data_IF_789668335714
#
_entry.id   IF_789668335714
#
_cell.length_a   1.000
_cell.length_b   1.000
_cell.length_c   1.000
_cell.angle_alpha   90.00
_cell.angle_beta   90.00
_cell.angle_gamma   90.00
#
_symmetry.space_group_name_H-M   'P 1'
#
loop_
_entity.id
_entity.type
_entity.pdbx_description
1 polymer ?
#
# COMPACT_ATOMS: atom_id res chain seq x y z
N UNK A 1 5.91 -22.29 18.53
CA UNK A 1 6.79 -22.05 19.32
C UNK A 1 7.58 -21.18 19.06
N UNK A 2 8.45 -21.43 18.32
CA UNK A 2 9.31 -20.95 17.19
C UNK A 2 9.11 -19.58 16.90
N UNK A 3 8.21 -19.61 15.95
CA UNK A 3 8.03 -18.26 15.05
C UNK A 3 7.93 -17.13 16.24
N UNK A 4 6.80 -17.56 17.20
CA UNK A 4 6.50 -16.36 18.06
C UNK A 4 7.53 -15.90 18.72
N UNK A 5 8.79 -16.67 19.14
CA UNK A 5 9.81 -16.46 20.04
C UNK A 5 10.67 -15.67 18.64
N UNK A 6 10.57 -15.63 17.44
CA UNK A 6 11.57 -14.52 16.37
C UNK A 6 10.71 -13.65 16.36
N UNK A 7 9.31 -13.41 16.33
CA UNK A 7 9.27 -12.15 16.27
C UNK A 7 8.82 -10.92 17.95
N UNK A 8 8.95 -11.93 18.27
CA UNK A 8 9.26 -11.24 20.01
C UNK A 8 11.16 -10.48 20.24
N UNK A 9 11.84 -11.58 19.52
CA UNK A 9 13.22 -10.98 19.38
C UNK A 9 13.32 -9.62 18.37
N UNK A 10 12.43 -9.86 17.66
CA UNK A 10 11.99 -8.71 16.03
C UNK A 10 11.59 -7.60 16.49
N UNK A 11 10.55 -7.50 17.13
CA UNK A 11 9.44 -6.31 17.66
C UNK A 11 10.44 -5.69 19.17
N UNK A 12 10.75 -6.36 20.06
CA UNK A 12 12.15 -5.78 20.70
C UNK A 12 12.63 -4.54 20.44
N UNK A 13 13.29 -4.95 19.09
CA UNK A 13 14.30 -3.91 18.69
C UNK A 13 13.95 -3.17 17.91
N UNK A 14 12.07 -3.21 17.22
CA UNK A 14 11.29 -2.51 16.44
C UNK A 14 10.55 -1.52 17.33
N UNK A 15 10.74 0.07 17.14
CA UNK A 15 9.57 0.55 18.26
C UNK A 15 8.64 1.70 17.13
N UNK A 16 8.84 1.49 15.85
CA UNK A 16 7.87 2.56 14.52
C UNK A 16 7.07 1.35 14.19
N UNK A 17 6.34 2.44 13.48
CA UNK A 17 5.16 1.50 12.86
C UNK A 17 5.30 0.74 11.45
N UNK A 18 4.39 0.10 11.58
CA UNK A 18 4.96 -1.46 10.43
C UNK A 18 3.92 -1.48 9.83
N UNK A 19 4.13 -1.74 8.51
CA UNK A 19 2.98 -2.29 7.23
C UNK A 19 2.96 -4.09 7.77
N UNK A 20 2.10 -4.44 7.29
CA UNK A 20 1.83 -5.90 7.17
C UNK A 20 1.40 -6.47 6.28
N UNK A 21 1.52 -7.01 4.96
CA UNK A 21 1.45 -7.21 3.64
C UNK A 21 1.71 -8.44 2.89
N UNK A 22 0.53 -8.93 2.30
CA UNK A 22 1.04 -10.11 1.45
C UNK A 22 2.29 -9.83 0.44
N UNK A 23 2.63 -10.81 0.39
CA UNK A 23 3.82 -11.28 -0.74
C UNK A 23 3.34 -12.84 -1.43
N UNK A 24 2.34 -12.79 -2.74
CA UNK A 24 1.78 -13.86 -3.56
C UNK A 24 1.96 -14.21 -4.93
N UNK A 25 2.59 -15.35 -5.02
CA UNK A 25 3.12 -15.64 -6.71
C UNK A 25 1.48 -14.65 -7.53
N UNK A 26 0.98 -14.61 -7.36
CA UNK A 26 -0.49 -13.88 -7.95
C UNK A 26 -0.48 -12.66 -7.84
N UNK A 27 0.31 -11.59 -7.30
CA UNK A 27 0.81 -10.21 -7.40
C UNK A 27 1.88 -9.83 -8.17
N UNK A 28 2.78 -10.61 -8.17
CA UNK A 28 3.75 -10.44 -9.28
C UNK A 28 3.67 -11.02 -10.99
N UNK A 29 2.36 -11.38 -10.85
CA UNK A 29 2.16 -12.59 -12.24
C UNK A 29 2.10 -11.68 -13.66
N UNK A 30 3.39 -11.73 -15.05
CA UNK A 30 3.51 -10.74 -15.92
C UNK A 30 2.59 -10.42 -16.42
N UNK A 31 1.47 -11.41 -16.81
CA UNK A 31 0.38 -11.22 -17.90
C UNK A 31 -1.02 -10.65 -16.83
N UNK A 32 -1.00 -10.90 -15.67
CA UNK A 32 -2.58 -10.69 -15.12
C UNK A 32 -1.69 -10.28 -13.33
N UNK A 33 -1.47 -9.04 -13.32
CA UNK A 33 -1.21 -8.82 -12.17
C UNK A 33 -2.06 -8.20 -10.63
N UNK A 34 -1.93 -8.87 -10.01
CA UNK A 34 -2.79 -8.82 -8.90
C UNK A 34 -2.95 -8.05 -7.24
N UNK A 35 -2.43 -6.65 -7.69
CA UNK A 35 -1.75 -5.64 -6.84
C UNK A 35 -3.21 -5.15 -6.54
N UNK A 36 -3.25 -4.92 -5.22
CA UNK A 36 -4.25 -4.16 -4.02
C UNK A 36 -5.38 -5.29 -3.50
N UNK A 37 -5.33 -6.68 -4.34
CA UNK A 37 -6.46 -8.14 -4.01
C UNK A 37 -6.58 -8.06 -2.19
N UNK A 38 -5.12 -8.35 -1.92
CA UNK A 38 -4.85 -8.82 -0.50
C UNK A 38 -4.94 -8.13 0.34
N UNK A 39 -5.50 -7.78 1.76
CA UNK A 39 -5.43 -6.96 2.94
C UNK A 39 -4.21 -6.29 3.46
N UNK A 40 -3.53 -4.97 3.22
CA UNK A 40 -2.31 -5.06 3.93
C UNK A 40 -2.83 -3.91 5.53
N UNK A 41 -2.04 -4.47 6.36
CA UNK A 41 -2.71 -3.83 7.89
C UNK A 41 -1.30 -2.91 8.26
N UNK A 42 -1.83 -1.26 8.80
CA UNK A 42 -0.55 -0.95 9.55
C UNK A 42 -1.14 -0.64 11.05
N UNK A 43 0.11 -1.18 11.58
CA UNK A 43 0.26 -0.82 13.05
C UNK A 43 1.13 0.04 13.81
N UNK A 44 0.82 0.74 14.43
CA UNK A 44 1.06 1.90 15.37
C UNK A 44 2.12 1.62 16.23
N UNK A 45 2.44 0.47 16.36
CA UNK A 45 3.62 -0.71 17.02
C UNK A 45 4.15 0.25 18.35
N UNK A 46 4.00 1.15 18.84
CA UNK A 46 4.09 1.82 19.73
C UNK A 46 3.87 1.84 21.39
N UNK A 47 3.07 0.78 21.69
CA UNK A 47 3.13 0.44 22.76
C UNK A 47 3.86 -0.25 23.73
N UNK A 48 3.94 0.29 25.41
CA UNK A 48 4.88 0.38 26.08
C UNK A 48 5.26 -1.73 26.13
N UNK A 49 3.73 -2.03 26.07
CA UNK A 49 3.93 -3.80 26.35
C UNK A 49 3.76 -4.42 25.05
N UNK A 50 5.11 -5.02 24.87
CA UNK A 50 5.85 -6.45 23.70
C UNK A 50 5.06 -6.95 24.01
N UNK A 51 4.16 -7.39 24.68
CA UNK A 51 3.38 -8.76 24.48
C UNK A 51 1.75 -8.29 23.73
N UNK A 52 1.05 -7.05 24.28
CA UNK A 52 0.56 -6.28 23.42
C UNK A 52 0.61 -6.27 21.83
N UNK A 53 1.97 -5.63 21.19
CA UNK A 53 2.25 -5.35 20.16
C UNK A 53 2.69 -6.61 19.74
N UNK A 54 3.36 -7.82 20.30
CA UNK A 54 3.41 -9.19 19.49
C UNK A 54 1.76 -9.60 18.96
N UNK A 55 0.79 -9.66 20.21
CA UNK A 55 -0.03 -9.91 20.06
C UNK A 55 -0.91 -9.40 18.23
N UNK A 56 -0.61 -7.54 18.64
CA UNK A 56 -1.75 -7.09 17.18
C UNK A 56 -0.62 -7.64 15.88
N UNK A 57 0.58 -7.79 16.31
CA UNK A 57 1.34 -7.97 14.75
C UNK A 57 0.76 -9.89 14.45
N UNK A 58 1.02 -10.31 15.58
CA UNK A 58 0.39 -12.35 14.95
C UNK A 58 -1.50 -11.77 14.66
N UNK A 59 -1.99 -11.12 15.10
CA UNK A 59 -3.21 -11.04 14.31
C UNK A 59 -3.12 -10.16 12.98
N UNK A 60 -2.73 -9.25 12.63
CA UNK A 60 -2.61 -8.54 11.39
C UNK A 60 -1.88 -9.62 10.34
N UNK A 61 -0.87 -10.80 10.39
CA UNK A 61 -0.15 -11.93 10.45
C UNK A 61 -1.29 -12.72 9.52
N UNK A 62 -2.39 -13.33 10.74
CA UNK A 62 -3.49 -14.04 10.45
C UNK A 62 -4.05 -13.46 9.32
N UNK A 63 -5.06 -12.24 9.66
CA UNK A 63 -5.87 -11.44 9.03
C UNK A 63 -5.29 -11.33 7.56
N UNK A 64 -4.04 -11.25 7.19
CA UNK A 64 -3.44 -11.43 5.87
C UNK A 64 -3.22 -12.49 4.76
N UNK A 65 -2.88 -13.56 5.82
CA UNK A 65 -3.23 -14.86 5.40
C UNK A 65 -5.58 -15.25 4.89
N UNK A 66 -6.17 -14.50 5.64
CA UNK A 66 -7.31 -14.88 5.74
C UNK A 66 -8.04 -13.83 4.72
N UNK A 67 -7.39 -13.14 4.47
CA UNK A 67 -7.49 -12.42 3.05
C UNK A 67 -7.62 -13.10 1.80
N UNK A 68 -6.62 -13.60 1.56
CA UNK A 68 -7.03 -14.74 0.56
C UNK A 68 -8.08 -15.52 0.10
N UNK A 69 -9.04 -15.64 1.02
CA UNK A 69 -10.52 -16.58 1.32
C UNK A 69 -11.32 -15.52 1.22
N UNK A 70 -11.48 -14.06 1.05
CA UNK A 70 -12.24 -13.04 1.38
C UNK A 70 -12.96 -13.13 -0.46
N UNK A 71 -13.94 -12.24 -0.53
CA UNK A 71 -14.80 -12.70 -1.91
C UNK A 71 -14.29 -11.99 -2.98
N UNK A 72 -13.10 -10.96 -2.83
CA UNK A 72 -12.34 -10.25 -4.09
C UNK A 72 -11.12 -11.13 -4.43
N UNK A 73 -10.44 -11.53 -3.66
CA UNK A 73 -9.69 -12.86 -4.33
C UNK A 73 -10.12 -14.14 -4.89
N UNK A 74 -11.39 -14.51 -4.07
CA UNK A 74 -12.14 -15.50 -4.72
C UNK A 74 -12.96 -15.29 -6.02
N UNK A 75 -13.66 -13.91 -6.43
CA UNK A 75 -14.36 -13.70 -7.52
C UNK A 75 -13.14 -13.85 -8.66
N UNK A 76 -11.96 -13.34 -8.08
CA UNK A 76 -10.64 -13.38 -9.18
C UNK A 76 -10.13 -15.06 -9.73
N UNK A 77 -10.05 -15.72 -8.51
CA UNK A 77 -9.99 -16.93 -9.14
C UNK A 77 -10.40 -17.98 -9.78
N UNK A 78 -12.13 -17.46 -9.85
CA UNK A 78 -13.08 -17.67 -10.77
C UNK A 78 -13.07 -17.41 -11.87
N UNK A 79 -12.68 -16.10 -12.24
CA UNK A 79 -12.25 -15.70 -13.43
C UNK A 79 -11.53 -15.81 -14.45
N UNK A 80 -10.29 -16.63 -13.35
CA UNK A 80 -8.80 -17.12 -14.05
C UNK A 80 -8.93 -18.51 -13.67
N UNK A 81 -8.01 -19.31 -14.40
CA UNK A 81 -7.42 -20.59 -14.01
C UNK A 81 -6.54 -20.58 -12.92
N UNK A 82 -6.51 -19.95 -12.17
CA UNK A 82 -5.76 -20.41 -10.87
C UNK A 82 -6.82 -20.99 -9.96
N UNK A 83 -6.35 -21.88 -9.18
CA UNK A 83 -7.30 -22.25 -7.82
C UNK A 83 -6.80 -21.31 -6.85
N UNK A 84 -7.53 -21.46 -5.62
CA UNK A 84 -7.00 -20.49 -4.71
C UNK A 84 -6.43 -21.26 -3.61
N UNK A 85 -6.33 -22.84 -3.83
CA UNK A 85 -5.55 -24.08 -3.41
C UNK A 85 -3.83 -23.82 -3.61
N UNK A 86 -3.31 -23.29 -5.20
CA UNK A 86 -2.60 -23.47 -5.68
C UNK A 86 -1.91 -22.01 -5.32
N UNK A 87 -2.18 -21.09 -4.55
CA UNK A 87 -1.87 -19.54 -4.03
C UNK A 87 -1.20 -19.98 -2.98
N UNK A 88 0.33 -20.03 -2.81
CA UNK A 88 1.15 -19.78 -1.99
C UNK A 88 1.54 -17.84 -1.51
N UNK A 89 1.16 -17.79 -0.24
CA UNK A 89 1.02 -16.63 0.27
C UNK A 89 2.28 -16.04 1.43
N UNK A 90 3.10 -15.20 1.03
CA UNK A 90 4.01 -15.04 1.87
C UNK A 90 3.54 -13.83 2.88
N UNK A 91 3.96 -13.59 4.08
CA UNK A 91 3.54 -12.35 4.51
C UNK A 91 5.18 -11.02 4.52
N UNK A 92 4.86 -10.09 4.67
CA UNK A 92 6.27 -9.29 4.54
C UNK A 92 5.97 -8.64 5.93
N UNK A 93 6.85 -8.03 6.73
CA UNK A 93 6.66 -6.92 7.75
C UNK A 93 7.27 -6.12 7.10
N UNK A 94 7.37 -4.61 7.51
CA UNK A 94 8.22 -3.61 6.60
C UNK A 94 7.84 -2.33 7.99
N UNK A 95 8.98 -1.42 7.92
CA UNK A 95 8.75 -0.22 7.99
C UNK A 95 8.28 0.39 7.67
N UNK A 96 7.14 1.01 8.26
CA UNK A 96 6.16 1.96 7.69
C UNK A 96 6.98 3.37 7.32
N UNK A 97 7.31 4.10 6.55
CA UNK A 97 8.01 5.53 6.16
C UNK A 97 6.79 6.35 6.13
N UNK A 98 7.79 7.53 7.48
CA UNK A 98 6.70 8.60 7.43
C UNK A 98 7.12 9.38 8.74
N UNK A 99 6.73 10.43 9.15
CA UNK A 99 6.42 11.14 10.66
C UNK A 99 5.53 11.39 11.57
N UNK A 100 5.45 11.58 12.80
CA UNK A 100 5.01 11.99 13.66
C UNK A 100 4.08 13.54 13.27
N UNK A 101 2.87 13.60 13.31
CA UNK A 101 1.73 14.61 13.12
C UNK A 101 0.94 14.63 14.27
N UNK A 102 1.15 14.97 15.92
CA UNK A 102 0.35 14.83 16.40
C UNK A 102 -0.21 13.67 16.95
N UNK A 103 -1.22 13.30 16.86
CA UNK A 103 -1.71 11.46 16.94
C UNK A 103 -1.91 10.80 15.63
N UNK A 104 -0.83 11.00 14.53
CA UNK A 104 -0.70 10.51 13.64
C UNK A 104 0.40 10.44 12.78
N UNK A 105 0.44 9.21 11.51
CA UNK A 105 1.93 9.19 11.55
C UNK A 105 1.78 8.58 9.45
N UNK A 106 2.05 9.65 9.00
CA UNK A 106 2.26 9.39 7.62
C UNK A 106 3.28 10.07 6.61
N UNK A 107 3.89 9.72 5.40
CA UNK A 107 5.16 10.63 4.47
C UNK A 107 4.02 11.74 4.05
N UNK A 108 4.84 13.09 4.22
CA UNK A 108 4.48 13.96 3.30
C UNK A 108 4.16 14.07 1.68
N UNK A 109 5.13 12.68 1.12
CA UNK A 109 4.45 12.14 -0.13
C UNK A 109 4.88 11.00 -0.11
N UNK A 110 3.70 10.24 -1.12
CA UNK A 110 3.84 8.67 -1.59
C UNK A 110 3.74 8.77 -3.36
N UNK A 111 4.16 7.87 -4.19
CA UNK A 111 4.12 7.62 -4.89
C UNK A 111 4.42 6.05 -5.49
N UNK A 112 3.89 6.31 -6.54
CA UNK A 112 4.14 4.96 -7.85
C UNK A 112 4.95 5.60 -9.24
N UNK A 113 6.11 4.65 -9.66
CA UNK A 113 6.55 5.58 -10.73
C UNK A 113 6.99 4.43 -11.64
N UNK A 114 6.40 4.43 -13.01
CA UNK A 114 6.40 3.00 -14.17
C UNK A 114 6.95 3.53 -14.81
N UNK A 115 8.41 2.77 -15.36
CA UNK A 115 8.84 2.83 -16.74
C UNK A 115 8.79 3.45 -18.13
N UNK A 116 6.87 2.64 -18.21
CA UNK A 116 6.15 3.17 -19.53
C UNK A 116 5.11 3.86 -19.31
N UNK A 117 4.71 4.89 -19.74
CA UNK A 117 3.58 5.58 -19.66
C UNK A 117 2.54 5.18 -20.70
N UNK A 118 1.66 4.77 -20.52
CA UNK A 118 0.60 4.01 -21.49
C UNK A 118 -0.30 5.01 -22.55
N UNK A 119 -0.37 6.40 -21.97
CA UNK A 119 -1.12 7.56 -22.15
C UNK A 119 0.09 8.85 -21.99
N UNK A 120 0.77 8.64 -23.23
CA UNK A 120 1.29 9.97 -23.41
C UNK A 120 0.72 11.79 -24.23
N UNK A 121 0.93 11.99 -23.38
CA UNK A 121 0.48 13.64 -23.99
C UNK A 121 1.46 14.85 -24.35
N UNK A 122 1.18 15.32 -25.93
CA UNK A 122 1.94 16.54 -26.37
C UNK A 122 3.39 15.53 -26.92
N UNK A 123 4.35 16.13 -26.36
CA UNK A 123 6.00 15.39 -27.07
C UNK A 123 6.43 14.24 -26.24
N UNK A 124 5.74 13.93 -25.06
CA UNK A 124 6.07 12.74 -24.15
C UNK A 124 6.10 11.70 -25.32
N UNK A 125 7.22 10.37 -25.09
CA UNK A 125 7.58 9.22 -25.30
C UNK A 125 6.81 8.36 -24.42
N UNK A 126 6.52 7.58 -24.29
CA UNK A 126 6.16 6.20 -23.59
C UNK A 126 7.44 5.40 -22.90
N UNK A 127 8.59 5.57 -23.19
CA UNK A 127 9.37 4.98 -22.94
C UNK A 127 10.12 5.97 -21.64
N UNK A 128 9.72 7.03 -21.19
CA UNK A 128 10.03 8.19 -19.99
C UNK A 128 9.13 8.21 -19.23
N UNK A 129 8.42 7.11 -18.88
CA UNK A 129 7.54 6.61 -17.77
C UNK A 129 6.96 7.89 -17.18
N UNK A 130 6.18 7.87 -16.27
CA UNK A 130 5.31 8.21 -15.40
C UNK A 130 5.44 8.27 -14.02
N UNK A 131 5.40 8.96 -13.58
CA UNK A 131 5.20 9.30 -12.16
C UNK A 131 3.78 9.41 -11.37
N UNK A 132 3.34 8.91 -10.29
CA UNK A 132 2.03 9.63 -9.99
C UNK A 132 1.87 9.38 -8.36
N UNK A 133 1.94 10.42 -7.90
CA UNK A 133 2.00 11.10 -6.03
C UNK A 133 0.80 11.63 -5.36
N UNK A 134 1.25 11.01 -4.01
CA UNK A 134 -0.15 11.89 -3.22
C UNK A 134 0.21 11.97 -1.67
N UNK A 135 -0.26 12.55 -1.67
CA UNK A 135 0.47 13.28 0.40
C UNK A 135 -0.69 11.93 0.92
N UNK A 136 0.48 11.79 2.00
CA UNK A 136 -0.55 10.68 2.96
C UNK A 136 0.52 9.36 2.49
N UNK A 137 -0.45 8.28 3.29
CA UNK A 137 -0.29 6.81 2.96
C UNK A 137 -0.47 6.25 1.62
N UNK A 138 0.28 5.46 0.71
CA UNK A 138 0.72 4.96 -0.25
C UNK A 138 -0.72 4.84 -1.37
N UNK A 139 -1.54 4.27 0.17
CA UNK A 139 -3.33 3.64 -0.44
C UNK A 139 -3.87 4.84 -1.56
N UNK A 140 -3.68 6.09 -1.21
CA UNK A 140 -4.39 6.58 -2.51
C UNK A 140 -3.16 6.23 -3.85
N UNK A 141 -2.08 6.16 -4.05
CA UNK A 141 -1.78 5.90 -5.54
C UNK A 141 -2.28 4.44 -6.13
N UNK A 142 -2.19 3.61 -4.89
CA UNK A 142 -2.26 2.23 -5.35
C UNK A 142 -3.78 1.58 -5.51
N UNK A 143 -4.58 2.59 -4.71
CA UNK A 143 -6.21 1.83 -5.20
C UNK A 143 -6.77 3.31 -6.35
N UNK A 144 -5.93 3.81 -7.04
CA UNK A 144 -6.60 4.51 -7.83
C UNK A 144 -6.95 6.01 -7.56
N UNK A 145 -6.69 6.39 -6.24
CA UNK A 145 -7.05 7.69 -5.82
C UNK A 145 -6.57 8.74 -6.76
N UNK A 146 -6.98 10.21 -6.24
CA UNK A 146 -6.80 11.33 -6.91
C UNK A 146 -5.49 11.63 -6.64
N UNK A 147 -4.27 11.54 -7.57
CA UNK A 147 -3.17 11.74 -7.52
C UNK A 147 -2.23 12.60 -8.39
N UNK A 148 -1.66 13.14 -7.97
CA UNK A 148 -0.54 13.96 -9.10
C UNK A 148 0.04 13.49 -10.11
N UNK A 149 -0.13 13.18 -11.24
CA UNK A 149 0.48 12.37 -12.55
C UNK A 149 1.49 12.98 -13.52
N UNK A 150 2.49 13.21 -13.71
CA UNK A 150 3.58 13.89 -13.96
C UNK A 150 4.96 12.88 -15.05
N UNK A 151 5.22 13.06 -16.08
CA UNK A 151 6.31 12.55 -16.71
C UNK A 151 7.66 13.64 -16.11
N UNK A 152 8.19 12.60 -15.56
CA UNK A 152 10.03 13.16 -14.99
C UNK A 152 10.64 14.07 -15.87
N UNK A 153 10.31 13.77 -16.98
CA UNK A 153 10.82 15.06 -18.28
C UNK A 153 10.40 16.02 -18.55
N UNK A 154 9.12 16.14 -18.12
CA UNK A 154 8.02 17.38 -18.55
C UNK A 154 7.12 17.28 -17.49
N UNK A 155 7.96 17.84 -16.16
CA UNK A 155 6.77 17.75 -14.39
C UNK A 155 6.20 19.16 -14.83
N UNK A 156 5.95 19.74 -15.45
CA UNK A 156 5.23 21.15 -15.61
C UNK A 156 4.16 21.21 -16.72
N UNK A 157 3.90 19.96 -17.29
CA UNK A 157 2.82 19.42 -18.00
C UNK A 157 1.59 18.31 -17.33
N UNK A 158 0.83 19.15 -16.70
CA UNK A 158 -0.04 18.77 -15.55
C UNK A 158 -1.24 18.69 -16.37
N UNK A 159 -1.17 17.74 -17.76
CA UNK A 159 -3.07 17.95 -18.20
C UNK A 159 -3.92 17.76 -17.45
N UNK A 160 -4.13 17.12 -15.79
CA UNK A 160 -5.43 16.65 -15.32
C UNK A 160 -5.34 17.70 -14.56
N UNK A 161 -4.62 19.11 -14.81
CA UNK A 161 -4.82 20.65 -14.20
C UNK A 161 -5.07 22.01 -14.96
N UNK A 162 -5.34 21.55 -16.38
CA UNK A 162 -5.38 22.56 -18.07
C UNK A 162 -6.38 23.49 -17.29
N UNK A 163 -7.37 23.40 -16.52
CA UNK A 163 -8.02 24.32 -16.26
C UNK A 163 -8.81 24.29 -14.99
N UNK A 164 -9.31 25.75 -13.99
CA UNK A 164 -9.70 25.48 -12.54
C UNK A 164 -10.67 24.41 -12.61
N UNK A 165 -11.64 24.38 -13.36
CA UNK A 165 -12.40 22.92 -13.42
C UNK A 165 -11.58 21.88 -13.12
N UNK A 166 -10.87 21.71 -14.22
CA UNK A 166 -9.78 20.20 -13.89
C UNK A 166 -9.15 20.07 -12.30
N UNK A 167 -8.90 21.11 -11.81
CA UNK A 167 -7.97 21.20 -10.67
C UNK A 167 -8.88 21.16 -9.37
N UNK A 168 -10.24 21.59 -9.27
CA UNK A 168 -11.10 21.24 -8.91
C UNK A 168 -11.43 20.05 -8.60
N UNK A 169 -11.75 19.35 -9.61
CA UNK A 169 -12.28 17.39 -10.26
C UNK A 169 -10.81 16.70 -9.97
N UNK A 170 -9.48 17.18 -9.93
CA UNK A 170 -8.65 16.22 -10.15
C UNK A 170 -7.91 16.54 -9.18
N UNK A 171 -7.55 17.44 -7.91
CA UNK A 171 -6.96 17.45 -6.70
C UNK A 171 -7.01 16.45 -5.89
N UNK A 172 -6.09 16.34 -4.98
CA UNK A 172 -6.21 15.02 -4.10
C UNK A 172 -7.08 16.30 -2.78
N UNK A 173 -8.13 15.46 -2.42
CA UNK A 173 -8.94 15.85 -0.96
C UNK A 173 -8.58 15.21 0.13
N UNK A 174 -8.50 14.38 0.05
CA UNK A 174 -8.48 13.55 1.21
C UNK A 174 -6.95 12.67 1.17
N UNK A 175 -6.48 12.40 2.20
CA UNK A 175 -5.39 11.37 2.06
C UNK A 175 -5.34 10.59 3.34
N UNK A 176 -4.87 9.45 3.34
CA UNK A 176 -4.49 8.45 4.36
C UNK A 176 -3.99 8.97 5.49
N UNK A 177 -3.60 8.71 6.97
CA UNK A 177 -2.58 8.98 7.69
C UNK A 177 -3.02 7.25 8.93
N UNK A 178 -1.85 7.41 9.77
CA UNK A 178 -2.21 6.05 10.69
C UNK A 178 -2.47 6.79 11.63
N UNK A 179 -3.50 6.01 12.89
CA UNK A 179 -3.49 6.75 13.71
C UNK A 179 -2.60 6.17 14.89
N UNK A 180 -2.27 6.35 15.45
CA UNK A 180 -1.01 6.23 17.06
C UNK A 180 -1.60 5.99 17.97
N UNK A 181 -3.48 5.92 18.46
CA UNK A 181 -3.89 5.53 19.44
C UNK A 181 -4.21 4.68 19.30
N UNK A 182 -5.19 3.92 18.10
CA UNK A 182 -5.61 3.08 17.74
C UNK A 182 -5.33 1.70 16.74
N UNK A 183 -5.39 1.03 17.58
CA UNK A 183 -5.21 -0.03 16.47
C UNK A 183 -6.66 -0.57 15.26
N UNK A 184 -6.15 -0.58 14.27
CA UNK A 184 -7.34 -0.64 13.40
C UNK A 184 -8.31 -1.92 13.73
N UNK A 185 -9.70 -1.39 14.29
CA UNK A 185 -10.44 -2.24 14.04
C UNK A 185 -10.82 -2.75 12.83
N UNK A 186 -11.05 -3.40 12.16
CA UNK A 186 -11.54 -3.99 11.07
C UNK A 186 -12.57 -2.71 10.35
#
# INVERSE_FOLDING_TARGET
KWLRRNLDIVLSNLNYPLAVRSSSLLEDAQFQPFAGIYRTYMLPNRHPDLNLRLTRLVQAIKLVYASTYMAAPRAYAKSTMHRTEDEKMAVIIQHLTGSIYGSTYYPAISGVAQSYNFYPVSDMKPEEGIAHIAMGLGKTVVEGGKSLRFSSRYPQLLPQFSTVEDILNNAQRFFYALNLQHFPDD
#
